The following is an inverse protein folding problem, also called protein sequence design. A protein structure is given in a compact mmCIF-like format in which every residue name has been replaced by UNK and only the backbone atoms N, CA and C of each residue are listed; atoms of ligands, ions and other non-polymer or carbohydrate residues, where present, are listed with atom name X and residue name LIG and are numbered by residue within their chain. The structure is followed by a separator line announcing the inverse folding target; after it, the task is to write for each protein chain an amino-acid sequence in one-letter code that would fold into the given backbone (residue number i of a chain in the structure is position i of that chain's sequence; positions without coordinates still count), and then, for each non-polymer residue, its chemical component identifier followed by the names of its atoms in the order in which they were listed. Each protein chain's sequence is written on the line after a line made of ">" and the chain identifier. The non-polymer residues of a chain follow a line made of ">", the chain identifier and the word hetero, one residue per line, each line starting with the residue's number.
data_IF_368817584777
#
_entry.id   IF_368817584777
#
_cell.length_a   1.000
_cell.length_b   1.000
_cell.length_c   1.000
_cell.angle_alpha   90.00
_cell.angle_beta   90.00
_cell.angle_gamma   90.00
#
_symmetry.space_group_name_H-M   'P 1'
#
loop_
_entity.id
_entity.type
_entity.pdbx_description
1 polymer ?
#
# COMPACT_ATOMS: atom_id res chain seq x y z
N UNK A 1 4.22 24.60 -3.44
CA UNK A 1 3.19 24.90 -3.42
C UNK A 1 3.05 24.01 -2.20
N UNK A 2 3.02 23.64 -0.54
CA UNK A 2 2.94 22.93 0.72
C UNK A 2 1.33 22.15 0.20
N UNK A 3 1.21 20.84 0.26
CA UNK A 3 -0.11 20.12 -0.37
C UNK A 3 -0.91 20.20 1.12
N UNK A 4 -2.15 20.13 0.77
CA UNK A 4 -2.80 20.16 2.23
C UNK A 4 -3.05 18.87 2.25
N UNK A 5 -3.13 18.49 3.58
CA UNK A 5 -3.79 16.83 4.55
C UNK A 5 -5.00 16.46 3.75
N UNK A 6 -5.98 16.93 3.36
CA UNK A 6 -6.95 16.50 2.37
C UNK A 6 -6.70 15.85 1.28
N UNK A 7 -5.48 17.00 0.50
CA UNK A 7 -4.98 16.21 -0.71
C UNK A 7 -4.04 15.49 -0.93
N UNK A 8 -3.39 14.99 0.41
CA UNK A 8 -2.70 14.13 0.71
C UNK A 8 -3.38 12.63 0.93
N UNK A 9 -4.73 12.96 1.79
CA UNK A 9 -5.48 11.98 1.68
C UNK A 9 -6.10 11.24 0.42
N UNK A 10 -6.49 12.41 -0.51
CA UNK A 10 -7.11 12.23 -1.70
C UNK A 10 -6.20 11.22 -3.02
N UNK A 11 -5.23 11.48 -2.28
CA UNK A 11 -3.86 11.44 -3.17
C UNK A 11 -3.73 9.85 -3.05
N UNK A 12 -3.46 9.64 -1.64
CA UNK A 12 -3.54 8.09 -0.90
C UNK A 12 -4.59 7.50 -1.44
N UNK A 13 -5.96 7.36 -1.08
CA UNK A 13 -7.24 7.52 -1.59
C UNK A 13 -7.01 6.33 -3.76
N UNK A 14 -6.21 7.63 -4.44
CA UNK A 14 -5.94 7.03 -5.79
C UNK A 14 -5.13 6.24 -5.72
N UNK A 15 -3.77 6.31 -5.27
CA UNK A 15 -2.87 5.19 -5.42
C UNK A 15 -3.53 3.43 -4.75
N UNK A 16 -3.92 3.77 -3.82
CA UNK A 16 -4.67 2.65 -3.19
C UNK A 16 -5.89 1.73 -4.36
N UNK A 17 -6.45 2.93 -5.12
CA UNK A 17 -7.28 2.46 -6.09
C UNK A 17 -6.32 1.66 -7.15
N UNK A 18 -5.03 2.54 -7.69
CA UNK A 18 -3.94 2.10 -8.68
C UNK A 18 -3.48 0.62 -8.24
N UNK A 19 -3.21 0.43 -7.43
CA UNK A 19 -2.86 -1.03 -6.50
C UNK A 19 -3.82 -2.33 -6.73
N UNK A 20 -4.81 -1.75 -6.45
CA UNK A 20 -6.04 -2.73 -6.69
C UNK A 20 -6.07 -2.81 -8.29
N UNK A 21 -6.11 -2.52 -8.99
CA UNK A 21 -6.16 -2.11 -10.47
C UNK A 21 -4.77 -3.37 -10.92
N UNK A 22 -3.79 -2.74 -10.64
CA UNK A 22 -2.28 -3.80 -10.56
C UNK A 22 -2.54 -4.68 -10.33
N UNK A 23 -2.99 -4.69 -8.77
CA UNK A 23 -2.82 -6.55 -8.47
C UNK A 23 -4.07 -7.26 -9.22
N UNK A 24 -5.02 -6.78 -9.58
CA UNK A 24 -6.25 -7.40 -10.64
C UNK A 24 -5.65 -8.09 -11.70
N UNK A 25 -4.38 -6.80 -12.21
CA UNK A 25 -4.00 -7.55 -13.39
C UNK A 25 -2.97 -8.91 -13.34
N UNK A 26 -2.04 -8.65 -12.31
CA UNK A 26 -1.14 -9.60 -12.06
C UNK A 26 -2.22 -11.01 -11.71
N UNK A 27 -3.54 -11.06 -11.02
CA UNK A 27 -4.16 -12.16 -11.44
C UNK A 27 -4.54 -12.36 -12.42
N UNK A 28 -4.85 -11.87 -12.99
CA UNK A 28 -5.70 -12.00 -15.02
C UNK A 28 -4.67 -12.65 -15.85
N UNK A 29 -3.35 -12.20 -15.60
CA UNK A 29 -2.20 -12.40 -16.76
C UNK A 29 -0.96 -13.25 -16.21
N UNK A 30 -0.66 -13.22 -15.13
CA UNK A 30 0.43 -14.07 -14.31
C UNK A 30 1.60 -12.91 -14.21
N UNK A 31 2.20 -13.35 -12.75
CA UNK A 31 3.44 -12.71 -12.70
C UNK A 31 4.69 -12.71 -13.72
N UNK A 32 4.71 -13.36 -14.41
CA UNK A 32 6.17 -13.88 -15.03
C UNK A 32 5.66 -12.54 -16.72
N UNK A 33 4.64 -12.05 -16.72
CA UNK A 33 4.45 -10.82 -17.57
C UNK A 33 5.07 -9.20 -16.93
N UNK A 34 6.27 -9.36 -17.39
CA UNK A 34 7.55 -7.94 -16.89
C UNK A 34 6.78 -6.64 -16.93
N UNK A 35 5.68 -6.13 -17.76
CA UNK A 35 5.05 -5.52 -17.41
C UNK A 35 3.96 -4.97 -16.31
N UNK A 36 3.47 -6.35 -16.24
CA UNK A 36 2.38 -6.14 -14.80
C UNK A 36 3.52 -6.11 -13.56
N UNK A 37 4.55 -7.02 -13.64
CA UNK A 37 5.72 -6.72 -12.26
C UNK A 37 5.71 -5.48 -12.13
N UNK A 38 6.56 -4.64 -13.26
CA UNK A 38 6.42 -3.43 -12.60
C UNK A 38 5.62 -2.55 -12.52
N UNK A 39 4.39 -2.68 -13.02
CA UNK A 39 2.89 -1.57 -12.84
C UNK A 39 2.92 -2.17 -11.40
N UNK A 40 2.73 -3.25 -10.81
CA UNK A 40 2.58 -3.89 -9.91
C UNK A 40 3.83 -3.33 -8.57
N UNK A 41 4.99 -3.43 -9.17
CA UNK A 41 6.08 -2.54 -8.03
C UNK A 41 6.07 -1.09 -7.76
N UNK A 42 5.70 -0.04 -8.86
CA UNK A 42 5.36 1.06 -9.14
C UNK A 42 4.45 1.02 -7.90
N UNK A 43 3.26 0.79 -7.94
CA UNK A 43 1.98 1.25 -7.16
C UNK A 43 1.67 1.12 -5.86
N UNK A 44 2.85 -0.05 -5.82
CA UNK A 44 3.24 -0.62 -4.50
C UNK A 44 3.91 0.66 -3.77
N UNK A 45 5.09 1.09 -4.85
CA UNK A 45 5.81 2.04 -3.94
C UNK A 45 5.09 3.65 -3.68
N UNK A 46 4.37 3.65 -4.65
CA UNK A 46 3.48 4.76 -4.79
C UNK A 46 2.60 4.94 -3.26
N UNK A 47 1.96 3.95 -3.64
CA UNK A 47 1.15 3.72 -1.97
C UNK A 47 2.25 3.82 -0.51
N UNK A 48 3.49 3.09 -0.57
CA UNK A 48 4.13 3.50 0.79
C UNK A 48 4.87 4.71 0.48
N UNK A 49 5.06 5.85 -0.15
CA UNK A 49 5.61 6.70 -0.12
C UNK A 49 3.91 7.64 0.14
N UNK A 50 3.04 7.33 -0.57
CA UNK A 50 1.97 8.02 0.80
C UNK A 50 1.81 7.82 1.99
N UNK A 51 1.60 6.60 2.55
CA UNK A 51 1.53 6.04 3.71
C UNK A 51 2.87 6.60 4.97
N UNK A 52 3.54 6.73 3.92
CA UNK A 52 4.94 7.36 4.58
C UNK A 52 4.63 9.12 5.46
N UNK A 53 3.63 9.57 4.36
CA UNK A 53 3.78 10.95 4.22
C UNK A 53 2.61 11.54 5.52
N UNK A 54 1.47 10.49 5.17
CA UNK A 54 0.46 10.35 6.16
C UNK A 54 0.66 10.30 7.85
N UNK A 55 1.59 9.25 7.70
CA UNK A 55 1.78 8.47 8.72
C UNK A 55 2.38 10.15 9.72
N UNK A 56 3.71 10.81 8.79
CA UNK A 56 4.22 12.06 9.53
C UNK A 56 3.48 12.74 9.98
N UNK A 57 2.21 13.42 9.45
CA UNK A 57 1.01 14.60 9.01
C UNK A 57 0.19 14.33 10.65
N UNK A 58 0.22 12.55 10.54
CA UNK A 58 -0.45 12.58 11.52
C UNK A 58 0.13 11.96 12.78
N UNK A 59 1.66 12.38 13.27
CA UNK A 59 2.16 12.03 13.92
C UNK A 59 2.19 10.78 14.33
N UNK A 60 1.66 9.63 13.83
CA UNK A 60 1.69 8.54 14.15
C UNK A 60 3.34 7.83 14.53
N UNK A 61 3.35 6.87 15.86
CA UNK A 61 4.75 6.50 15.76
C UNK A 61 5.15 5.23 15.14
N UNK A 62 6.19 4.88 14.39
CA UNK A 62 6.83 3.65 13.58
C UNK A 62 6.73 2.93 14.69
N UNK A 63 7.19 2.79 16.33
CA UNK A 63 6.94 1.40 16.48
C UNK A 63 5.64 1.06 16.47
N UNK A 64 4.65 1.42 17.20
CA UNK A 64 2.80 1.42 17.06
C UNK A 64 2.04 0.90 16.07
N UNK A 65 2.87 1.48 14.74
CA UNK A 65 2.85 0.83 13.23
C UNK A 65 3.08 -0.47 13.31
N UNK A 66 4.57 -0.45 13.75
CA UNK A 66 5.19 -1.74 13.34
C UNK A 66 3.83 -3.18 13.98
N UNK A 67 3.93 -2.71 14.93
CA UNK A 67 3.42 -3.68 16.38
C UNK A 67 2.09 -4.32 15.32
N UNK A 68 0.92 -3.03 14.81
CA UNK A 68 -0.01 -3.27 14.09
C UNK A 68 0.17 -4.39 12.78
N UNK A 69 1.28 -4.02 12.38
CA UNK A 69 1.42 -4.37 10.96
C UNK A 69 2.14 -6.04 11.15
N UNK A 70 3.17 -6.00 12.35
CA UNK A 70 3.23 -7.76 12.74
C UNK A 70 1.91 -8.24 13.27
N UNK A 71 0.74 -8.04 13.59
CA UNK A 71 -0.11 -8.31 14.20
C UNK A 71 -1.15 -8.96 12.90
N UNK A 72 -1.19 -7.79 11.73
CA UNK A 72 -1.69 -8.51 10.66
C UNK A 72 -0.99 -9.36 9.55
N UNK A 73 0.58 -9.52 9.81
CA UNK A 73 0.96 -10.51 9.50
C UNK A 73 1.03 -12.37 9.87
N UNK A 74 1.00 -11.96 11.35
CA UNK A 74 0.85 -13.00 12.46
C UNK A 74 -0.52 -13.53 12.34
N UNK A 75 -1.41 -13.19 11.63
CA UNK A 75 -2.62 -13.08 11.14
C UNK A 75 -3.10 -13.73 9.65
N UNK A 76 -2.34 -13.47 9.21
CA UNK A 76 -2.27 -13.77 7.87
C UNK A 76 -1.49 -15.24 7.22
N UNK A 77 -0.25 -15.44 8.34
CA UNK A 77 0.30 -16.72 8.61
C UNK A 77 -0.29 -17.61 8.92
N UNK A 78 -1.40 -17.53 10.01
CA UNK A 78 -1.80 -18.97 10.58
C UNK A 78 -3.04 -19.50 9.69
N UNK A 79 -2.78 -20.49 9.78
CA UNK A 79 -3.20 -21.65 8.09
C UNK A 79 -4.60 -21.79 8.44
N UNK A 80 -5.16 -21.29 9.15
CA UNK A 80 -7.05 -21.27 9.30
C UNK A 80 -7.43 -19.91 9.06
N UNK A 81 -6.80 -19.62 8.49
CA UNK A 81 -7.46 -17.82 7.67
C UNK A 81 -8.01 -18.22 6.34
N UNK A 82 -9.38 -18.85 5.85
CA UNK A 82 -10.01 -18.98 5.40
C UNK A 82 -11.10 -17.11 5.27
#
# INVERSE_FOLDING_TARGET
>A
MNMTLYKKLIITMEECGELTQACSKVIRHGVKTEKYHQSLLKEIADVQAMLHIITQDFNFKPEDLEVLIEKRINKMMRSDYE
#
